data_IF_298016257778
#
_entry.id   IF_298016257778
#
_cell.length_a   1.000
_cell.length_b   1.000
_cell.length_c   1.000
_cell.angle_alpha   90.00
_cell.angle_beta   90.00
_cell.angle_gamma   90.00
#
_symmetry.space_group_name_H-M   'P 1'
#
loop_
_entity.id
_entity.type
_entity.pdbx_description
1 polymer ?
#
# COMPACT_ATOMS: atom_id res chain seq x y z
N UNK A 1 13.13 14.15 10.42
CA UNK A 1 12.77 13.57 10.55
C UNK A 1 11.22 13.11 10.12
N UNK A 2 11.17 12.47 8.99
CA UNK A 2 9.83 11.88 8.68
C UNK A 2 10.16 10.61 9.12
N UNK A 3 8.18 9.89 8.58
CA UNK A 3 7.79 8.71 9.13
C UNK A 3 8.61 7.75 8.17
N UNK A 4 9.19 6.42 8.52
CA UNK A 4 9.14 5.85 7.20
C UNK A 4 7.70 5.23 6.63
N UNK A 5 8.10 4.65 5.73
CA UNK A 5 6.79 4.88 4.69
C UNK A 5 6.69 3.28 3.69
N UNK A 6 5.76 2.35 4.22
CA UNK A 6 5.62 0.70 3.68
C UNK A 6 4.39 0.89 2.79
N UNK A 7 5.14 0.56 1.49
CA UNK A 7 4.36 0.43 0.57
C UNK A 7 4.17 -0.68 0.23
N UNK A 8 2.50 -1.42 -0.17
CA UNK A 8 2.16 -2.92 -0.85
C UNK A 8 1.29 -2.49 -1.61
N UNK A 9 1.74 -3.04 -2.80
CA UNK A 9 0.84 -3.10 -4.27
C UNK A 9 0.49 -4.54 -4.33
N UNK A 10 -1.09 -4.56 -4.77
CA UNK A 10 -1.34 -5.92 -4.69
C UNK A 10 -2.75 -6.15 -5.28
N UNK A 11 -3.63 -6.98 -5.40
CA UNK A 11 -4.89 -6.90 -6.45
C UNK A 11 -6.04 -6.74 -5.86
N UNK A 12 -6.82 -5.99 -6.45
CA UNK A 12 -8.30 -5.50 -6.06
C UNK A 12 -8.31 -4.83 -4.63
N UNK A 13 -9.74 -4.10 -4.59
CA UNK A 13 -10.02 -3.33 -3.37
C UNK A 13 -10.08 -3.86 -2.35
N UNK A 14 -11.03 -5.11 -2.29
CA UNK A 14 -11.16 -5.38 -1.22
C UNK A 14 -9.95 -5.73 -0.38
N UNK A 15 -9.18 -6.76 -1.10
CA UNK A 15 -7.83 -7.19 -0.44
C UNK A 15 -7.18 -6.07 0.06
N UNK A 16 -7.08 -4.99 -0.93
CA UNK A 16 -6.54 -3.79 0.26
C UNK A 16 -6.66 -3.85 1.12
N UNK A 17 -8.33 -2.96 1.09
CA UNK A 17 -9.11 -3.34 2.33
C UNK A 17 -8.21 -4.02 3.94
N UNK A 18 -8.62 -5.27 3.19
CA UNK A 18 -8.39 -6.94 4.31
C UNK A 18 -6.70 -6.29 4.55
N UNK A 19 -5.66 -5.83 3.38
CA UNK A 19 -4.36 -5.81 3.88
C UNK A 19 -4.18 -4.86 4.71
N UNK A 20 -4.59 -3.54 4.08
CA UNK A 20 -4.77 -2.42 5.16
C UNK A 20 -5.51 -2.30 6.83
N UNK A 21 -6.76 -3.28 7.00
CA UNK A 21 -6.67 -3.10 8.44
C UNK A 21 -5.64 -4.36 9.29
N UNK A 22 -5.13 -5.62 8.48
CA UNK A 22 -4.62 -6.28 9.23
C UNK A 22 -2.67 -5.40 9.74
N UNK A 23 -2.20 -4.74 8.78
CA UNK A 23 -1.27 -3.51 9.05
C UNK A 23 -1.66 -3.09 10.03
N UNK A 24 -2.78 -1.97 10.38
CA UNK A 24 -2.77 -1.27 11.39
C UNK A 24 -3.18 -2.13 12.69
N UNK A 25 -3.60 -3.33 12.63
CA UNK A 25 -3.46 -4.14 13.63
C UNK A 25 -2.58 -4.76 14.16
N UNK A 26 -1.45 -4.93 13.31
CA UNK A 26 -0.59 -5.30 13.73
C UNK A 26 0.66 -4.62 14.67
N UNK A 27 0.85 -3.14 13.88
CA UNK A 27 1.56 -2.11 14.25
C UNK A 27 0.96 -0.81 14.61
N UNK A 28 1.59 0.09 15.27
CA UNK A 28 1.37 1.47 15.37
C UNK A 28 1.59 2.52 14.09
N UNK A 29 0.53 2.72 12.88
CA UNK A 29 0.59 3.00 11.52
C UNK A 29 -0.31 3.27 11.38
N UNK A 30 -0.37 4.49 10.29
CA UNK A 30 -1.09 5.25 9.82
C UNK A 30 -1.60 4.70 8.70
N UNK A 31 -2.67 5.08 7.46
CA UNK A 31 -2.81 4.62 6.34
C UNK A 31 -2.68 5.86 5.84
N UNK A 32 -2.21 6.01 4.68
CA UNK A 32 -2.30 7.05 3.20
C UNK A 32 -3.64 6.89 2.51
N UNK A 33 -3.94 7.54 1.76
CA UNK A 33 -4.95 7.38 0.75
C UNK A 33 -4.33 6.32 -0.30
N UNK A 34 -5.03 5.18 -0.58
CA UNK A 34 -5.09 4.07 -1.64
C UNK A 34 -4.95 4.90 -3.19
N UNK A 35 -3.79 4.67 -3.94
CA UNK A 35 -3.58 4.82 -5.39
C UNK A 35 -4.30 3.20 -5.88
N UNK A 36 -5.08 3.53 -6.87
CA UNK A 36 -5.12 2.42 -7.88
C UNK A 36 -5.18 2.72 -9.45
N UNK A 37 -5.23 1.96 -10.10
CA UNK A 37 -4.30 1.49 -11.56
C UNK A 37 -4.84 0.28 -11.97
N UNK A 38 -5.34 0.65 -13.24
CA UNK A 38 -6.21 -0.25 -14.28
C UNK A 38 -4.79 -0.39 -14.94
N UNK A 39 -4.35 -1.57 -15.20
CA UNK A 39 -3.10 -1.64 -16.10
C UNK A 39 -3.47 -2.01 -17.16
N UNK A 40 -2.47 -1.48 -18.64
CA UNK A 40 -2.95 -2.45 -19.77
C UNK A 40 -3.60 -3.39 -20.23
N UNK A 41 -3.28 -4.17 -19.81
CA UNK A 41 -3.52 -5.41 -19.86
C UNK A 41 -4.00 -5.79 -18.70
N UNK A 42 -5.19 -5.38 -18.50
CA UNK A 42 -6.08 -5.45 -17.22
C UNK A 42 -6.56 -7.00 -17.45
N UNK A 43 -7.40 -6.67 -19.19
CA UNK A 43 -8.05 -8.31 -19.31
C UNK A 43 -7.70 -9.16 -19.27
N UNK A 44 -5.42 -9.77 -19.49
CA UNK A 44 -5.00 -10.46 -18.90
C UNK A 44 -4.56 -11.05 -17.35
N UNK A 45 -4.78 -10.37 -16.41
CA UNK A 45 -4.84 -10.60 -15.13
C UNK A 45 -5.81 -11.02 -14.30
N UNK A 46 -5.98 -11.69 -13.33
CA UNK A 46 -7.36 -12.44 -13.15
C UNK A 46 -7.90 -11.60 -12.50
N UNK A 47 -7.25 -10.11 -11.21
CA UNK A 47 -8.18 -9.18 -11.13
C UNK A 47 -7.52 -7.89 -11.85
N UNK A 48 -7.99 -7.43 -12.25
CA UNK A 48 -7.87 -6.07 -13.44
C UNK A 48 -7.48 -4.64 -12.46
N UNK A 49 -7.73 -4.79 -11.27
CA UNK A 49 -7.25 -3.07 -10.40
C UNK A 49 -6.22 -3.46 -9.97
N UNK A 50 -5.30 -2.84 -9.64
CA UNK A 50 -3.81 -2.61 -8.85
C UNK A 50 -3.89 -2.13 -7.84
N UNK A 51 -3.89 -1.84 -6.61
CA UNK A 51 -4.12 -0.84 -5.41
C UNK A 51 -2.87 -1.12 -4.63
N UNK A 52 -1.90 0.29 -4.72
CA UNK A 52 -1.36 0.53 -3.62
C UNK A 52 -1.77 1.02 -2.07
N UNK A 53 -1.50 0.30 -1.49
CA UNK A 53 -1.77 1.17 0.08
C UNK A 53 -0.52 1.32 0.55
N UNK A 54 -0.59 2.40 1.59
CA UNK A 54 0.78 3.14 2.32
C UNK A 54 0.84 3.24 3.79
N UNK A 55 1.48 2.75 4.40
CA UNK A 55 1.67 2.84 5.83
C UNK A 55 2.77 3.59 5.95
N UNK A 56 2.24 4.64 7.38
CA UNK A 56 3.53 5.37 7.92
C UNK A 56 3.68 5.23 9.07
N UNK A 57 4.84 5.46 9.48
CA UNK A 57 5.60 5.12 11.06
C UNK A 57 6.42 4.70 11.41
N UNK A 58 7.08 4.65 12.37
CA UNK A 58 8.74 3.90 12.96
C UNK A 58 8.66 2.75 11.42
N UNK A 59 10.11 3.05 11.38
CA UNK A 59 10.61 1.75 10.22
C UNK A 59 10.44 0.60 11.11
N UNK A 60 10.53 0.09 12.28
CA UNK A 60 10.11 -0.91 13.01
C UNK A 60 8.17 -1.21 12.50
N UNK A 61 7.89 -0.03 12.78
CA UNK A 61 6.25 -0.66 12.99
C UNK A 61 5.64 -0.52 11.54
N UNK A 62 6.31 0.12 10.74
CA UNK A 62 5.98 0.18 9.05
C UNK A 62 6.59 -1.28 8.91
N UNK A 63 7.61 -2.20 9.05
CA UNK A 63 7.91 -3.28 8.71
C UNK A 63 6.73 -4.78 9.48
N UNK A 64 6.45 -4.22 10.70
CA UNK A 64 5.19 -4.97 10.89
C UNK A 64 4.36 -5.14 9.89
N UNK A 65 4.01 -3.94 10.18
CA UNK A 65 2.75 -3.38 9.04
C UNK A 65 2.46 -3.92 7.98
N UNK A 66 3.65 -4.04 7.32
CA UNK A 66 4.17 -4.31 5.81
C UNK A 66 3.84 -6.22 5.82
N UNK A 67 4.56 -6.16 6.98
CA UNK A 67 4.43 -8.01 6.63
C UNK A 67 3.25 -8.89 7.17
N UNK A 68 2.45 -8.18 7.73
CA UNK A 68 0.89 -8.89 8.47
C UNK A 68 0.15 -8.04 6.72
N UNK A 69 0.41 -7.32 6.25
CA UNK A 69 -0.41 -6.85 5.02
C UNK A 69 -0.07 -7.95 3.82
N UNK A 70 1.34 -8.09 3.51
CA UNK A 70 1.52 -8.90 2.51
C UNK A 70 0.92 -10.08 3.15
N UNK A 71 0.90 -11.19 4.10
CA UNK A 71 0.27 -12.24 4.55
C UNK A 71 -1.09 -12.07 4.38
N UNK A 72 -1.73 -11.25 4.97
CA UNK A 72 -3.14 -11.12 4.42
C UNK A 72 -3.74 -11.05 3.19
N UNK A 73 -2.95 -10.18 2.06
CA UNK A 73 -3.08 -9.66 0.48
C UNK A 73 -2.95 -11.10 -0.17
N UNK A 74 -2.08 -12.02 0.57
CA UNK A 74 -1.92 -13.41 -0.26
C UNK A 74 -2.74 -14.04 0.24
N UNK A 75 -3.93 -14.06 0.94
CA UNK A 75 -4.54 -14.88 1.90
C UNK A 75 -5.80 -14.78 0.72
N UNK A 76 -5.62 -13.13 0.21
CA UNK A 76 -7.29 -12.76 -0.12
C UNK A 76 -7.26 -12.92 -1.72
N UNK A 77 -5.94 -12.83 -2.57
CA UNK A 77 -5.41 -12.56 -3.68
C UNK A 77 -4.24 -12.45 -4.35
N UNK A 78 -3.66 -11.29 -3.74
CA UNK A 78 -2.00 -11.70 -4.21
C UNK A 78 -1.18 -10.14 -4.22
N UNK A 79 0.01 -10.12 -3.55
CA UNK A 79 0.63 -9.29 -4.17
C UNK A 79 1.93 -9.19 -4.65
N UNK A 80 1.89 -7.73 -5.63
CA UNK A 80 2.55 -7.95 -6.69
C UNK A 80 4.09 -7.34 -6.24
N UNK A 81 4.01 -6.28 -5.21
CA UNK A 81 5.25 -5.71 -4.86
C UNK A 81 5.59 -5.32 -3.31
N UNK A 82 6.46 -5.50 -2.43
CA UNK A 82 6.28 -4.60 -1.18
C UNK A 82 7.33 -3.92 -0.82
N UNK A 83 7.62 -2.85 -0.49
CA UNK A 83 9.01 -1.88 -0.24
C UNK A 83 8.48 -0.81 0.92
N UNK A 84 10.00 -0.81 1.69
CA UNK A 84 10.02 0.27 2.66
C UNK A 84 10.96 0.99 2.16
N UNK A 85 10.59 2.21 2.81
CA UNK A 85 11.75 3.72 2.45
C UNK A 85 11.42 4.29 3.89
N UNK A 86 13.09 4.05 4.61
CA UNK A 86 13.05 4.13 5.82
C UNK A 86 12.64 5.75 6.37
N UNK A 87 13.12 6.61 5.16
CA UNK A 87 13.25 8.23 5.65
C UNK A 87 12.91 8.78 4.07
N UNK A 88 11.70 9.06 3.49
CA UNK A 88 11.15 9.54 2.21
C UNK A 88 12.08 11.12 2.34
N UNK A 89 12.92 11.20 0.98
CA UNK A 89 13.45 12.81 0.52
C UNK A 89 12.13 13.18 0.00
N UNK A 90 12.39 14.91 0.58
CA UNK A 90 10.71 15.53 0.20
C UNK A 90 10.48 15.48 -0.66
N UNK A 91 11.05 15.27 -1.89
CA UNK A 91 9.86 15.34 -2.78
C UNK A 91 8.88 13.85 -3.45
N UNK A 92 9.98 12.93 -2.56
CA UNK A 92 9.51 11.50 -2.72
C UNK A 92 8.26 11.38 -1.64
N UNK A 93 8.20 12.69 -0.27
CA UNK A 93 6.94 12.72 0.08
C UNK A 93 6.18 13.35 -0.60
N UNK A 94 6.10 14.48 -1.29
CA UNK A 94 4.91 15.11 -2.48
C UNK A 94 4.47 14.13 -2.94
N UNK A 95 5.07 13.10 -3.97
CA UNK A 95 4.37 12.11 -4.78
C UNK A 95 3.43 11.08 -3.74
N UNK A 96 3.90 10.89 -2.40
CA UNK A 96 3.19 9.54 -1.54
C UNK A 96 1.92 9.99 -1.32
N UNK A 97 1.64 11.54 -1.44
CA UNK A 97 0.45 12.39 -1.12
C UNK A 97 -0.79 12.24 -2.67
N UNK A 98 0.08 12.29 -3.78
CA UNK A 98 -1.17 12.47 -5.19
C UNK A 98 -1.57 10.74 -4.87
N UNK A 99 -2.68 10.62 -5.11
CA UNK A 99 -3.72 9.49 -5.13
C UNK A 99 -4.31 8.89 -6.61
N UNK A 100 -3.79 7.99 -7.33
CA UNK A 100 -4.76 7.89 -8.09
C UNK A 100 -6.21 7.56 -8.10
N UNK A 101 -6.94 7.38 -7.01
CA UNK A 101 -7.58 7.76 -6.32
C UNK A 101 -8.65 8.82 -6.31
N UNK A 102 -7.74 9.91 -6.68
CA UNK A 102 -8.40 11.60 -6.83
C UNK A 102 -8.95 12.00 -8.30
N UNK A 103 -10.19 11.86 -8.37
CA UNK A 103 -10.67 12.47 -9.27
C UNK A 103 -11.10 13.94 -9.79
N UNK A 104 -11.04 14.71 -8.46
CA UNK A 104 -10.86 15.59 -8.31
C UNK A 104 -10.43 16.21 -10.06
N UNK A 105 -9.66 16.40 -10.57
CA UNK A 105 -8.79 16.57 -11.41
C UNK A 105 -9.11 17.34 -13.01
#
# INVERSE_FOLDING_TARGET
MGEAVGIVELFGLVAAFAAADAGCKAANVTLEDFDKNKPANADALPVPLIVAIKFRGSVSDVTAAVDAAVRRANEVSGVITSYIIPRPEADTEKMLKISGMDTSR
#
